data_IF_883169542070
#
_entry.id   IF_883169542070
#
_cell.length_a   1.000
_cell.length_b   1.000
_cell.length_c   1.000
_cell.angle_alpha   90.00
_cell.angle_beta   90.00
_cell.angle_gamma   90.00
#
_symmetry.space_group_name_H-M   'P 1'
#
loop_
_entity.id
_entity.type
_entity.pdbx_description
1 polymer ?
#
# COMPACT_ATOMS: atom_id res chain seq x y z
N UNK A 1 19.46 -2.95 26.01
CA UNK A 1 18.42 -4.12 25.75
C UNK A 1 18.21 -4.10 27.48
N UNK A 2 19.30 -4.43 28.23
CA UNK A 2 19.20 -4.57 29.76
C UNK A 2 18.02 -3.64 30.36
N UNK A 3 17.96 -2.02 30.22
CA UNK A 3 16.99 -1.20 30.48
C UNK A 3 15.93 -1.50 30.28
N UNK A 4 15.82 -1.90 28.89
CA UNK A 4 14.17 -2.40 28.54
C UNK A 4 13.62 -3.58 29.12
N UNK A 5 14.60 -4.44 29.37
CA UNK A 5 14.04 -5.48 29.95
C UNK A 5 14.01 -5.46 31.72
N UNK A 6 14.62 -3.97 32.39
CA UNK A 6 14.18 -3.63 33.45
C UNK A 6 13.13 -3.02 33.44
N UNK A 7 12.80 -2.48 32.42
CA UNK A 7 11.74 -1.32 32.64
C UNK A 7 10.03 -2.43 32.12
N UNK A 8 10.19 -3.37 31.48
CA UNK A 8 9.41 -4.26 31.11
C UNK A 8 8.65 -5.31 32.03
N UNK A 9 9.83 -5.28 33.53
CA UNK A 9 9.34 -6.01 34.53
C UNK A 9 8.55 -4.70 35.23
N UNK A 10 8.41 -3.94 35.19
CA UNK A 10 7.53 -3.02 35.96
C UNK A 10 6.23 -2.55 35.13
N UNK A 11 6.52 -2.59 33.76
CA UNK A 11 5.46 -2.42 32.87
C UNK A 11 5.35 -3.53 32.07
N UNK A 12 4.75 -4.50 32.36
CA UNK A 12 5.00 -5.94 31.31
C UNK A 12 3.93 -6.12 30.15
N UNK A 13 3.00 -4.98 30.44
CA UNK A 13 2.10 -4.63 29.45
C UNK A 13 1.99 -3.44 28.29
N UNK A 14 3.36 -2.85 28.32
CA UNK A 14 3.58 -1.15 27.51
C UNK A 14 3.80 -1.89 26.07
N UNK A 15 2.83 -1.33 25.13
CA UNK A 15 2.94 -1.43 23.73
C UNK A 15 4.53 -0.81 23.58
N UNK A 16 4.69 0.64 23.89
CA UNK A 16 5.65 1.13 23.65
C UNK A 16 6.58 0.68 24.04
N UNK A 17 6.93 0.50 25.24
CA UNK A 17 8.38 -0.25 25.96
C UNK A 17 8.55 -1.91 24.59
N UNK A 18 7.44 -2.26 24.72
CA UNK A 18 7.83 -3.53 23.78
C UNK A 18 8.56 -3.26 22.62
N UNK A 19 8.14 -2.14 21.79
CA UNK A 19 8.56 -1.54 20.64
C UNK A 19 9.66 -1.23 20.41
N UNK A 20 9.78 -0.25 21.70
CA UNK A 20 11.12 0.24 21.50
C UNK A 20 12.36 -0.83 21.59
N UNK A 21 11.70 -1.71 22.84
CA UNK A 21 12.69 -2.88 22.73
C UNK A 21 12.94 -3.50 21.13
N UNK A 22 12.19 -3.93 20.37
CA UNK A 22 12.29 -4.59 19.29
C UNK A 22 13.40 -3.44 18.33
N UNK A 23 12.93 -2.27 18.07
CA UNK A 23 14.08 -1.35 17.56
C UNK A 23 15.42 -1.16 18.21
N UNK A 24 15.79 -1.49 19.68
CA UNK A 24 16.59 -1.65 20.03
C UNK A 24 17.48 -3.28 19.50
N UNK A 25 16.85 -3.96 19.26
CA UNK A 25 17.44 -5.82 18.67
C UNK A 25 17.38 -5.24 17.46
N UNK A 26 16.38 -4.49 16.42
CA UNK A 26 16.68 -4.25 15.03
C UNK A 26 18.24 -3.47 14.82
N UNK A 27 18.78 -2.57 15.46
CA UNK A 27 19.65 -1.40 15.48
C UNK A 27 21.24 -2.26 15.67
N UNK A 28 20.87 -3.34 16.31
CA UNK A 28 22.39 -4.54 16.97
C UNK A 28 22.09 -5.62 15.74
N UNK A 29 21.27 -5.61 14.82
CA UNK A 29 20.94 -7.02 13.87
C UNK A 29 20.27 -8.12 14.04
N UNK A 30 20.11 -7.97 15.26
CA UNK A 30 19.20 -9.23 15.80
C UNK A 30 18.10 -9.12 15.10
N UNK A 31 17.55 -9.16 14.12
CA UNK A 31 16.63 -9.06 13.38
C UNK A 31 15.39 -10.28 13.53
N UNK A 32 16.16 -11.72 13.72
CA UNK A 32 14.85 -12.91 14.32
C UNK A 32 14.40 -12.38 15.50
N UNK A 33 15.31 -11.36 16.69
CA UNK A 33 14.37 -11.37 17.59
C UNK A 33 13.35 -10.15 17.71
N UNK A 34 14.00 -8.73 16.68
CA UNK A 34 13.43 -7.98 16.64
C UNK A 34 11.52 -8.18 16.30
N UNK A 35 12.19 -8.87 14.78
CA UNK A 35 10.58 -9.87 14.27
C UNK A 35 9.46 -10.45 15.15
N UNK A 36 9.97 -11.10 15.74
CA UNK A 36 9.51 -12.05 16.75
C UNK A 36 8.83 -11.01 18.05
N UNK A 37 9.33 -9.72 18.61
CA UNK A 37 8.80 -8.79 19.03
C UNK A 37 7.81 -7.82 18.61
N UNK A 38 7.63 -7.74 17.26
CA UNK A 38 7.00 -6.85 16.51
C UNK A 38 6.33 -7.71 16.37
N UNK A 39 6.01 -8.94 15.77
CA UNK A 39 4.87 -9.16 15.21
C UNK A 39 3.81 -9.91 16.70
N UNK A 40 4.24 -9.96 18.04
CA UNK A 40 3.89 -9.81 19.23
C UNK A 40 2.98 -9.15 19.62
N UNK A 41 3.45 -8.17 19.08
CA UNK A 41 3.38 -6.53 19.35
C UNK A 41 2.03 -6.26 18.57
N UNK A 42 2.15 -6.44 16.99
CA UNK A 42 1.28 -5.86 16.29
C UNK A 42 0.23 -7.20 16.06
N UNK A 43 0.14 -8.04 16.44
CA UNK A 43 -0.95 -9.16 17.10
C UNK A 43 -2.28 -8.43 17.83
N UNK A 44 -1.54 -7.44 18.77
CA UNK A 44 -2.35 -7.34 19.91
C UNK A 44 -2.70 -5.96 20.00
N UNK A 45 -1.71 -4.82 19.63
CA UNK A 45 -2.18 -3.16 19.53
C UNK A 45 -1.28 -2.99 17.88
N UNK A 46 -1.75 -1.56 17.76
CA UNK A 46 -0.99 -0.80 16.67
C UNK A 46 0.44 -0.66 17.01
N UNK A 47 1.39 -0.29 16.21
CA UNK A 47 2.41 -0.15 16.40
C UNK A 47 2.80 1.45 15.95
N UNK A 48 4.04 1.72 16.08
CA UNK A 48 4.30 3.53 16.09
C UNK A 48 3.98 3.99 14.71
N UNK A 49 3.44 5.04 14.39
CA UNK A 49 3.69 5.96 13.43
C UNK A 49 5.22 6.16 13.10
N UNK A 50 5.63 6.73 11.82
CA UNK A 50 6.86 7.32 11.44
C UNK A 50 7.52 8.87 12.51
N UNK A 51 6.55 9.64 12.84
CA UNK A 51 6.70 10.66 13.42
C UNK A 51 7.16 10.02 14.99
N UNK A 52 6.65 9.24 15.66
CA UNK A 52 6.85 8.80 16.74
C UNK A 52 8.23 7.85 16.74
N UNK A 53 8.49 6.39 15.31
CA UNK A 53 9.53 6.14 15.62
C UNK A 53 10.55 7.14 15.17
N UNK A 54 10.47 7.92 14.51
CA UNK A 54 11.89 8.36 14.22
C UNK A 54 12.25 9.78 15.07
N UNK A 55 11.37 9.84 16.26
CA UNK A 55 11.56 10.84 17.42
C UNK A 55 12.58 9.65 18.72
N UNK A 56 12.20 8.58 18.36
CA UNK A 56 12.64 7.69 19.17
C UNK A 56 14.84 7.65 18.42
N UNK A 57 14.99 7.78 17.32
CA UNK A 57 16.33 7.63 17.29
C UNK A 57 16.83 9.24 16.97
N UNK A 58 17.97 9.34 18.16
CA UNK A 58 19.08 10.44 17.83
C UNK A 58 19.50 11.42 16.76
N UNK A 59 19.47 10.67 16.00
CA UNK A 59 20.00 10.58 14.02
C UNK A 59 19.15 9.75 13.29
N UNK A 60 18.82 10.39 12.36
CA UNK A 60 17.97 9.47 11.12
C UNK A 60 19.19 8.59 10.38
N UNK A 61 20.11 9.08 10.23
CA UNK A 61 21.41 8.92 9.22
C UNK A 61 21.80 6.89 10.15
N UNK A 62 21.63 6.87 11.18
CA UNK A 62 21.72 5.71 12.25
C UNK A 62 20.82 5.06 11.61
N UNK A 63 19.42 4.98 11.45
CA UNK A 63 18.02 4.69 11.20
C UNK A 63 18.34 4.28 9.68
N UNK A 64 18.54 5.07 8.72
CA UNK A 64 18.78 4.89 7.15
C UNK A 64 20.01 3.21 7.06
N UNK A 65 21.50 3.38 7.68
CA UNK A 65 22.08 2.66 7.86
C UNK A 65 21.84 0.91 8.88
N UNK A 66 20.44 1.34 9.64
CA UNK A 66 20.84 -0.01 9.55
C UNK A 66 19.70 -0.43 9.15
N UNK A 67 18.68 0.27 8.25
CA UNK A 67 17.68 -0.61 7.78
C UNK A 67 18.37 -0.95 6.13
N UNK A 68 19.36 -0.54 5.69
CA UNK A 68 20.25 -0.70 4.81
C UNK A 68 20.98 -2.17 5.09
N UNK A 69 21.62 -2.56 6.01
CA UNK A 69 22.22 -3.22 6.66
C UNK A 69 20.86 -4.74 6.51
N UNK A 70 19.38 -4.58 6.94
CA UNK A 70 18.40 -5.34 6.84
C UNK A 70 18.01 -5.99 5.55
N UNK A 71 18.25 -4.62 4.66
CA UNK A 71 18.18 -4.88 2.86
C UNK A 71 19.20 -5.90 2.35
N UNK A 72 20.48 -5.78 3.36
CA UNK A 72 21.32 -6.38 2.00
C UNK A 72 21.61 -7.23 2.33
N UNK A 73 21.20 -7.65 4.17
CA UNK A 73 20.63 -9.49 4.86
C UNK A 73 19.84 -10.10 4.10
N UNK A 74 18.61 -9.22 3.47
CA UNK A 74 17.51 -10.36 2.03
C UNK A 74 18.63 -10.29 1.15
N UNK A 75 19.18 -9.90 0.58
CA UNK A 75 20.03 -10.05 -0.54
C UNK A 75 20.62 -11.26 -0.49
N UNK A 76 21.24 -11.46 0.64
CA UNK A 76 21.97 -12.98 0.60
C UNK A 76 21.44 -14.26 1.64
N UNK A 77 19.77 -13.21 2.10
CA UNK A 77 19.00 -14.26 2.94
C UNK A 77 17.74 -14.47 2.42
N UNK A 78 17.81 -14.66 1.31
CA UNK A 78 16.50 -14.56 1.04
C UNK A 78 15.18 -15.32 1.76
N UNK A 79 15.32 -16.27 2.20
CA UNK A 79 14.36 -17.26 2.56
C UNK A 79 13.70 -17.02 4.21
N UNK A 80 14.94 -15.82 4.93
CA UNK A 80 14.90 -15.36 6.10
C UNK A 80 12.92 -14.32 6.50
N UNK A 81 12.13 -15.25 6.84
CA UNK A 81 10.69 -14.85 6.85
C UNK A 81 10.74 -13.61 7.68
N UNK A 82 11.67 -13.91 8.84
CA UNK A 82 11.45 -12.81 10.49
C UNK A 82 12.14 -11.09 9.61
N UNK A 83 13.08 -11.77 8.42
CA UNK A 83 13.90 -10.56 8.19
C UNK A 83 12.94 -9.64 7.13
N UNK A 84 12.37 -10.29 6.60
CA UNK A 84 10.88 -9.78 5.74
C UNK A 84 10.28 -9.38 6.24
N UNK A 85 9.70 -9.88 7.49
CA UNK A 85 8.55 -9.12 8.33
C UNK A 85 8.82 -8.19 8.92
N UNK A 86 10.01 -7.94 9.41
CA UNK A 86 10.60 -6.89 9.58
C UNK A 86 11.20 -6.28 8.97
N UNK A 87 11.52 -6.11 7.23
CA UNK A 87 11.75 -4.92 6.28
C UNK A 87 9.92 -4.68 5.79
N UNK A 88 9.00 -5.41 6.40
CA UNK A 88 8.06 -5.00 5.75
C UNK A 88 7.30 -4.37 7.18
N UNK A 89 7.53 -4.19 7.92
CA UNK A 89 7.22 -3.16 9.13
C UNK A 89 7.97 -1.83 9.27
N UNK A 90 8.95 -1.74 8.77
CA UNK A 90 9.61 -0.17 8.79
C UNK A 90 9.14 0.31 7.34
N UNK A 91 9.38 -0.27 6.25
CA UNK A 91 8.07 -0.09 4.95
C UNK A 91 6.68 0.16 5.25
N UNK A 92 5.78 0.16 6.40
CA UNK A 92 4.95 0.34 6.44
C UNK A 92 4.46 1.13 6.98
N UNK A 93 5.68 1.79 8.15
CA UNK A 93 5.59 2.62 9.47
C UNK A 93 6.27 3.69 8.77
N UNK A 94 6.93 4.02 7.21
CA UNK A 94 7.38 5.05 6.45
C UNK A 94 6.85 5.24 5.57
N UNK A 95 5.64 4.38 5.29
CA UNK A 95 3.92 5.12 4.26
C UNK A 95 4.14 4.01 2.96
N UNK A 96 6.18 3.10 3.03
CA UNK A 96 6.07 2.55 1.77
C UNK A 96 5.22 1.42 1.44
N UNK A 97 3.75 1.16 1.44
CA UNK A 97 3.17 0.34 1.52
C UNK A 97 3.28 -0.91 0.47
N UNK A 98 3.63 -0.67 -1.03
CA UNK A 98 4.02 -1.62 -1.83
C UNK A 98 4.85 -2.05 -1.53
N UNK A 99 5.95 -2.02 -1.27
CA UNK A 99 7.35 -2.63 -0.74
C UNK A 99 7.02 -3.49 0.44
N UNK A 100 6.33 -3.27 1.20
CA UNK A 100 5.84 -3.77 2.62
C UNK A 100 5.60 -4.91 2.07
N UNK A 101 4.27 -4.54 1.15
CA UNK A 101 2.98 -6.03 0.67
C UNK A 101 3.92 -7.25 0.25
N UNK A 102 5.12 -6.65 -0.73
CA UNK A 102 5.71 -7.45 -1.37
C UNK A 102 7.05 -8.43 -0.26
N UNK A 103 6.99 -7.79 0.91
CA UNK A 103 7.36 -8.28 2.10
C UNK A 103 6.82 -9.27 2.87
N UNK A 104 5.76 -9.51 2.98
CA UNK A 104 4.51 -9.67 3.67
C UNK A 104 4.11 -11.06 3.06
N UNK A 105 3.76 -10.62 1.52
CA UNK A 105 3.66 -12.14 0.31
C UNK A 105 5.08 -12.80 0.93
N UNK A 106 6.17 -12.51 0.83
CA UNK A 106 7.13 -13.30 1.16
C UNK A 106 6.88 -14.52 2.26
N UNK A 107 6.94 -13.28 3.38
CA UNK A 107 6.52 -14.18 4.75
C UNK A 107 5.31 -14.97 4.50
N UNK A 108 4.43 -14.53 4.08
CA UNK A 108 3.11 -15.28 4.28
C UNK A 108 3.57 -16.93 3.28
N UNK A 109 4.18 -16.97 1.74
CA UNK A 109 4.89 -18.12 1.58
C UNK A 109 5.74 -18.90 2.03
N UNK A 110 6.51 -18.10 3.09
CA UNK A 110 7.75 -19.36 4.42
C UNK A 110 7.10 -19.50 5.10
N UNK A 111 5.87 -18.38 5.42
CA UNK A 111 5.27 -19.11 7.35
C UNK A 111 3.59 -19.13 7.43
N UNK A 112 3.15 -19.83 6.53
CA UNK A 112 1.71 -19.78 6.25
C UNK A 112 0.75 -19.97 7.62
N UNK A 113 1.23 -20.24 8.66
CA UNK A 113 0.69 -19.97 9.83
C UNK A 113 0.76 -18.62 10.94
N UNK A 114 1.58 -17.87 9.93
CA UNK A 114 1.96 -16.31 10.51
C UNK A 114 0.50 -15.48 10.72
N UNK A 115 -0.30 -15.75 11.31
CA UNK A 115 -1.52 -14.69 11.41
C UNK A 115 -1.83 -13.48 11.14
N UNK A 116 -0.38 -12.71 12.12
CA UNK A 116 -0.22 -11.45 12.01
C UNK A 116 0.14 -10.84 10.43
N UNK A 117 1.18 -11.73 9.67
CA UNK A 117 1.56 -11.28 8.56
C UNK A 117 0.23 -11.26 7.85
N UNK A 118 -0.34 -12.82 7.60
CA UNK A 118 -1.77 -12.48 6.69
C UNK A 118 -2.85 -11.38 7.11
N UNK A 119 -2.75 -11.06 8.58
CA UNK A 119 -4.03 -9.80 8.68
C UNK A 119 -3.21 -8.40 8.24
N UNK A 120 -1.99 -8.48 8.68
CA UNK A 120 -1.29 -7.15 7.55
C UNK A 120 -1.60 -7.04 6.30
N UNK A 121 -1.05 -8.11 5.52
CA UNK A 121 -0.92 -8.06 4.13
C UNK A 121 -2.69 -8.11 3.69
N UNK A 122 -3.36 -8.40 4.49
CA UNK A 122 -5.01 -8.43 3.63
C UNK A 122 -5.54 -7.05 4.10
N UNK A 123 -5.42 -6.60 5.69
CA UNK A 123 -5.34 -5.23 5.10
C UNK A 123 -4.93 -4.09 4.34
N UNK A 124 -3.57 -4.07 3.87
CA UNK A 124 -3.28 -3.62 2.82
C UNK A 124 -3.73 -3.90 1.59
N UNK A 125 -3.95 -4.86 1.44
CA UNK A 125 -4.56 -5.44 -0.13
C UNK A 125 -5.45 -5.39 -0.47
N UNK A 126 -6.57 -4.87 0.91
CA UNK A 126 -8.16 -4.44 0.77
C UNK A 126 -8.70 -6.07 1.17
N UNK A 127 -9.90 -6.16 1.23
CA UNK A 127 -10.82 -7.46 1.54
C UNK A 127 -10.20 -8.32 0.81
N UNK A 128 -10.06 -9.62 0.79
CA UNK A 128 -9.79 -11.18 0.14
C UNK A 128 -10.63 -11.18 -0.79
N UNK A 129 -10.24 -11.01 -2.12
CA UNK A 129 -11.81 -11.64 -3.21
C UNK A 129 -11.27 -13.13 -2.80
N UNK A 130 -12.78 -13.64 -2.60
CA UNK A 130 -12.62 -14.78 -1.72
C UNK A 130 -12.11 -16.05 -2.45
N UNK A 131 -11.25 -16.68 -1.77
CA UNK A 131 -10.55 -18.11 -2.07
C UNK A 131 -10.67 -18.87 -3.30
N UNK A 132 -9.86 -18.61 -4.62
CA UNK A 132 -10.03 -19.43 -5.19
C UNK A 132 -8.59 -19.88 -5.47
N UNK A 133 -8.35 -21.42 -5.55
CA UNK A 133 -7.39 -22.25 -5.28
C UNK A 133 -6.17 -21.78 -6.40
N UNK A 134 -4.75 -22.13 -6.15
CA UNK A 134 -3.83 -22.30 -7.23
C UNK A 134 -3.88 -22.65 -8.44
N UNK A 135 -3.53 -22.26 -9.31
CA UNK A 135 -3.53 -21.68 -10.79
C UNK A 135 -1.76 -21.22 -11.12
N UNK A 136 -0.88 -21.13 -11.22
CA UNK A 136 0.35 -20.66 -12.12
C UNK A 136 0.20 -20.40 -13.74
N UNK A 137 -0.50 -18.95 -13.61
CA UNK A 137 -0.15 -18.96 -14.98
C UNK A 137 0.01 -17.29 -14.93
N UNK A 138 0.69 -16.81 -15.05
CA UNK A 138 1.42 -15.27 -15.93
C UNK A 138 0.12 -14.41 -16.33
N UNK A 139 0.47 -13.55 -15.71
CA UNK A 139 -0.93 -12.51 -15.83
C UNK A 139 -0.23 -11.03 -15.86
N UNK A 140 0.54 -10.84 -17.03
CA UNK A 140 1.48 -9.30 -17.31
C UNK A 140 -0.40 -8.38 -17.63
N UNK A 141 -0.81 -7.50 -16.83
CA UNK A 141 -1.59 -6.40 -17.31
C UNK A 141 -1.29 -6.50 -18.93
N UNK A 142 -2.31 -7.06 -19.74
CA UNK A 142 -2.14 -6.68 -21.64
C UNK A 142 -3.84 -5.49 -21.65
N UNK A 143 -3.68 -4.49 -21.64
CA UNK A 143 -3.89 -3.97 -22.77
C UNK A 143 -4.04 -2.08 -22.36
N UNK A 144 -4.48 -1.91 -21.84
CA UNK A 144 -5.37 -0.43 -21.39
C UNK A 144 -4.15 0.38 -21.25
N UNK A 145 -3.51 0.80 -21.96
CA UNK A 145 -2.28 2.41 -22.10
C UNK A 145 -3.28 3.66 -21.67
N UNK A 146 -3.31 4.12 -20.49
CA UNK A 146 -4.23 4.87 -19.71
C UNK A 146 -3.74 6.30 -20.44
N UNK A 147 -2.58 6.36 -21.36
CA UNK A 147 -2.22 7.91 -21.48
C UNK A 147 -3.23 7.78 -23.03
N UNK A 148 -3.46 8.91 -23.21
CA UNK A 148 -4.73 9.67 -24.33
C UNK A 148 -5.80 10.25 -23.96
N UNK A 149 -6.62 10.29 -24.58
CA UNK A 149 -7.97 11.31 -24.74
C UNK A 149 -9.26 10.20 -24.37
N UNK A 150 -10.29 10.14 -23.55
CA UNK A 150 -10.72 9.12 -22.93
C UNK A 150 -12.38 9.63 -22.65
N UNK A 151 -13.64 9.06 -23.03
CA UNK A 151 -14.61 9.44 -23.49
C UNK A 151 -15.61 8.58 -22.71
N UNK A 152 -16.27 9.06 -21.33
CA UNK A 152 -17.44 8.62 -20.48
C UNK A 152 -18.67 8.76 -21.03
N UNK A 153 -20.02 8.50 -20.41
CA UNK A 153 -21.02 9.01 -20.35
C UNK A 153 -22.15 8.59 -18.96
N UNK A 154 -22.03 9.22 -18.05
CA UNK A 154 -22.99 8.85 -16.71
C UNK A 154 -24.78 9.87 -17.12
N UNK A 155 -26.06 9.02 -17.57
CA UNK A 155 -27.09 9.56 -18.12
C UNK A 155 -26.62 10.81 -19.47
N UNK A 156 -27.02 12.29 -18.82
CA UNK A 156 -26.79 12.51 -19.67
C UNK A 156 -25.59 14.37 -19.64
N UNK A 157 -24.93 13.81 -18.70
CA UNK A 157 -23.43 14.06 -18.17
C UNK A 157 -22.38 12.93 -18.92
N UNK A 158 -21.63 13.88 -19.95
CA UNK A 158 -20.44 13.78 -20.41
C UNK A 158 -19.27 14.02 -19.65
N UNK A 159 -18.24 13.39 -19.56
CA UNK A 159 -16.85 12.93 -18.63
C UNK A 159 -15.70 13.11 -19.88
N UNK A 160 -15.01 13.87 -20.00
CA UNK A 160 -13.84 13.88 -21.10
C UNK A 160 -12.93 13.46 -19.85
N UNK A 161 -11.23 12.37 -19.70
CA UNK A 161 -10.57 12.36 -19.42
C UNK A 161 -9.30 12.24 -20.32
N UNK A 162 -8.35 13.44 -19.89
CA UNK A 162 -7.48 13.37 -20.61
C UNK A 162 -6.11 12.58 -19.87
N UNK A 163 -5.28 11.94 -20.35
CA UNK A 163 -4.03 11.61 -19.57
C UNK A 163 -3.06 11.59 -20.63
N UNK A 164 -1.46 12.29 -20.16
CA UNK A 164 -0.29 12.89 -20.77
C UNK A 164 0.94 11.35 -20.44
N UNK A 165 1.60 11.45 -20.86
CA UNK A 165 3.02 10.99 -21.03
C UNK A 165 3.46 10.72 -19.57
N UNK A 166 3.52 11.97 -19.46
CA UNK A 166 4.10 12.02 -17.35
C UNK A 166 2.87 12.41 -16.80
N UNK A 167 1.85 11.38 -17.31
CA UNK A 167 0.69 10.80 -16.07
C UNK A 167 0.40 12.23 -14.75
N UNK A 168 -0.03 13.02 -15.56
CA UNK A 168 -0.71 14.28 -15.46
C UNK A 168 -2.27 14.14 -15.77
N UNK A 169 -3.25 14.18 -15.60
CA UNK A 169 -5.10 14.21 -15.64
C UNK A 169 -5.74 15.48 -16.01
N UNK A 170 -6.62 15.42 -16.97
CA UNK A 170 -7.27 16.82 -17.18
C UNK A 170 -8.85 15.76 -16.71
N UNK A 171 -9.77 16.26 -16.10
CA UNK A 171 -10.94 15.51 -16.48
C UNK A 171 -11.88 16.54 -16.30
N UNK A 172 -13.05 16.22 -17.28
CA UNK A 172 -13.76 17.35 -17.64
C UNK A 172 -15.12 16.55 -17.35
N UNK A 173 -16.47 16.90 -16.26
CA UNK A 173 -17.39 16.60 -16.56
C UNK A 173 -18.26 17.77 -17.05
N UNK A 174 -18.94 17.48 -18.16
CA UNK A 174 -20.06 18.35 -19.08
C UNK A 174 -21.63 18.04 -18.83
N UNK A 175 -22.67 18.88 -17.83
CA UNK A 175 -23.81 18.41 -17.72
C UNK A 175 -24.77 19.48 -18.33
N UNK A 176 -25.87 19.38 -19.14
CA UNK A 176 -26.44 20.29 -19.69
C UNK A 176 -27.45 21.14 -18.26
N UNK A 177 -27.18 22.01 -18.53
CA UNK A 177 -27.77 23.41 -17.52
C UNK A 177 -26.54 22.82 -16.43
N UNK A 178 -25.51 23.08 -16.47
CA UNK A 178 -24.70 23.14 -15.43
C UNK A 178 -23.18 23.79 -15.78
N UNK A 179 -22.45 24.58 -15.32
CA UNK A 179 -21.43 24.89 -15.06
C UNK A 179 -20.19 23.71 -15.46
N UNK A 180 -19.54 23.70 -16.17
CA UNK A 180 -18.30 22.65 -16.58
C UNK A 180 -17.55 22.44 -15.25
N UNK A 181 -17.12 21.60 -15.07
CA UNK A 181 -16.51 20.63 -13.63
C UNK A 181 -15.23 20.88 -14.25
N UNK A 182 -14.26 21.01 -13.87
CA UNK A 182 -12.89 20.70 -14.54
C UNK A 182 -11.51 20.30 -12.80
N UNK A 183 -11.43 19.04 -13.85
CA UNK A 183 -10.45 18.82 -12.20
C UNK A 183 -9.12 18.42 -13.17
N UNK A 184 -7.84 18.33 -12.10
CA UNK A 184 -6.98 18.44 -12.46
C UNK A 184 -5.61 17.94 -11.88
N UNK A 185 -4.42 16.94 -12.08
CA UNK A 185 -3.68 17.11 -11.42
C UNK A 185 -2.75 15.37 -11.49
N UNK A 186 -2.48 14.60 -10.35
CA UNK A 186 -1.62 13.46 -10.71
C UNK A 186 -2.13 12.06 -10.74
N UNK A 187 -2.31 11.49 -11.63
CA UNK A 187 -2.68 10.37 -11.89
C UNK A 187 -1.87 9.00 -11.61
N UNK A 188 -2.09 8.20 -10.33
CA UNK A 188 -1.58 7.15 -9.71
C UNK A 188 -2.20 5.55 -9.85
N UNK A 189 -1.61 4.65 -10.67
CA UNK A 189 -1.71 3.27 -10.68
C UNK A 189 -1.54 2.39 -9.60
N UNK A 190 -2.12 1.64 -9.18
CA UNK A 190 -1.84 0.55 -8.15
C UNK A 190 -2.49 -0.87 -8.36
N UNK A 191 -2.48 -1.71 -8.94
CA UNK A 191 -2.87 -3.41 -9.25
C UNK A 191 -4.22 -2.54 -10.30
N UNK A 192 -5.62 -2.68 -9.36
CA UNK A 192 -6.30 -2.22 -10.14
C UNK A 192 -7.26 -1.20 -9.94
N UNK A 193 -6.52 0.49 -9.11
CA UNK A 193 -6.80 0.97 -8.24
C UNK A 193 -6.09 2.49 -9.37
N UNK A 194 -7.04 3.44 -9.65
CA UNK A 194 -6.89 4.68 -9.90
C UNK A 194 -6.76 5.57 -9.39
N UNK A 195 -5.58 6.57 -8.91
CA UNK A 195 -6.25 7.34 -8.11
C UNK A 195 -5.86 8.92 -8.71
N UNK A 196 -6.55 9.48 -8.36
CA UNK A 196 -6.48 10.65 -8.87
C UNK A 196 -6.55 12.15 -8.04
N UNK A 197 -5.27 12.23 -8.08
CA UNK A 197 -4.35 13.15 -6.99
C UNK A 197 -5.13 14.78 -7.49
N UNK A 198 -6.14 15.64 -7.04
CA UNK A 198 -6.37 16.58 -7.72
C UNK A 198 -5.70 17.91 -6.79
N UNK A 199 -5.04 18.64 -6.99
CA UNK A 199 -5.27 20.13 -6.23
C UNK A 199 -5.64 20.86 -5.68
N UNK A 200 -6.77 20.76 -6.33
CA UNK A 200 -7.80 21.37 -5.36
C UNK A 200 -8.81 21.09 -4.74
N UNK A 201 -9.04 19.75 -4.69
CA UNK A 201 -10.31 18.97 -4.25
C UNK A 201 -9.88 17.51 -4.04
N UNK A 202 -8.29 17.00 -3.32
CA UNK A 202 -8.06 15.97 -2.82
C UNK A 202 -7.65 14.65 -3.75
N UNK A 203 -7.90 13.71 -3.37
CA UNK A 203 -7.65 12.19 -3.89
C UNK A 203 -9.01 11.47 -4.51
N UNK A 204 -9.11 11.46 -5.34
CA UNK A 204 -10.47 10.57 -5.69
C UNK A 204 -9.70 9.28 -6.55
N UNK A 205 -10.23 7.77 -5.77
CA UNK A 205 -9.91 7.03 -5.72
C UNK A 205 -10.37 5.80 -6.21
N UNK A 206 -10.81 5.57 -7.55
CA UNK A 206 -11.73 4.16 -8.55
C UNK A 206 -11.14 3.03 -8.50
N UNK A 207 -11.57 1.76 -8.65
CA UNK A 207 -11.16 0.79 -9.14
C UNK A 207 -11.35 0.95 -10.86
N UNK A 208 -10.51 0.38 -11.84
CA UNK A 208 -10.29 0.38 -12.95
C UNK A 208 -10.71 -1.51 -13.44
N UNK A 209 -11.42 -1.64 -14.20
CA UNK A 209 -11.55 -3.23 -14.69
C UNK A 209 -11.51 -2.45 -16.45
N UNK A 210 -10.19 -3.02 -16.87
CA UNK A 210 -10.02 -2.97 -18.30
C UNK A 210 -11.17 -4.01 -19.10
N UNK A 211 -11.15 -3.33 -20.46
CA UNK A 211 -12.17 -4.02 -21.26
C UNK A 211 -11.38 -3.83 -23.03
N UNK A 212 -10.09 -4.13 -22.32
CA UNK A 212 -9.34 -3.94 -23.76
C UNK A 212 -8.59 -2.72 -24.26
N UNK A 213 -7.54 -2.43 -24.85
CA UNK A 213 -6.60 -1.49 -25.07
C UNK A 213 -7.60 -0.06 -25.48
N UNK A 214 -8.71 -0.23 -25.71
CA UNK A 214 -9.19 1.25 -26.26
C UNK A 214 -10.58 1.60 -25.19
N UNK A 215 -10.74 0.46 -24.21
CA UNK A 215 -11.36 0.54 -23.29
C UNK A 215 -11.10 0.10 -21.46
N UNK A 216 -11.86 1.31 -20.89
CA UNK A 216 -11.95 0.83 -19.39
C UNK A 216 -13.11 1.12 -18.59
N UNK A 217 -13.28 0.19 -17.50
CA UNK A 217 -14.62 1.06 -16.83
C UNK A 217 -14.04 0.73 -15.27
N UNK A 218 -14.31 2.56 -15.10
CA UNK A 218 -14.03 3.10 -14.05
C UNK A 218 -15.18 2.97 -12.82
N UNK A 219 -14.72 2.73 -11.52
CA UNK A 219 -15.72 2.12 -10.10
C UNK A 219 -15.55 3.10 -9.40
N UNK A 220 -16.19 4.28 -8.83
CA UNK A 220 -15.77 5.02 -7.15
C UNK A 220 -16.31 4.08 -5.94
N UNK A 221 -16.20 3.77 -5.17
CA UNK A 221 -16.43 2.90 -4.07
C UNK A 221 -16.97 3.63 -3.48
N UNK A 222 -18.45 3.27 -3.10
CA UNK A 222 -19.68 4.15 -1.88
C UNK A 222 -19.92 4.59 -2.93
N UNK A 223 -20.37 4.18 -3.53
CA UNK A 223 -21.68 5.24 -4.57
C UNK A 223 -22.60 4.03 -4.06
N UNK A 224 -24.44 4.93 -4.80
CA UNK A 224 -25.52 3.47 -4.56
C UNK A 224 -25.36 2.27 -4.43
N UNK A 225 -25.53 0.88 -4.63
CA UNK A 225 -25.94 -0.21 -4.67
C UNK A 225 -26.20 -0.27 -6.06
N UNK A 226 -25.77 -0.68 -7.21
CA UNK A 226 -26.21 -0.89 -8.60
C UNK A 226 -25.71 -0.07 -9.59
N UNK A 227 -24.33 1.45 -9.19
CA UNK A 227 -23.59 1.76 -10.44
C UNK A 227 -22.81 0.94 -11.22
N UNK A 228 -23.53 1.33 -12.35
CA UNK A 228 -22.39 0.42 -13.02
C UNK A 228 -21.26 1.17 -13.26
N UNK A 229 -20.10 1.92 -12.65
CA UNK A 229 -19.55 2.60 -12.98
C UNK A 229 -19.34 3.21 -14.26
N UNK A 230 -18.32 3.80 -14.66
CA UNK A 230 -17.93 4.86 -16.27
C UNK A 230 -17.18 4.26 -16.89
N UNK A 231 -18.11 3.60 -17.81
CA UNK A 231 -17.49 3.18 -18.80
C UNK A 231 -16.53 4.01 -19.91
N UNK A 232 -15.16 4.20 -19.88
CA UNK A 232 -14.65 4.90 -20.92
C UNK A 232 -14.15 3.98 -22.04
N UNK A 233 -14.34 5.05 -22.99
CA UNK A 233 -13.53 4.33 -24.33
C UNK A 233 -12.53 5.72 -25.34
N UNK A 234 -11.64 5.23 -25.51
CA UNK A 234 -10.38 6.04 -26.07
C UNK A 234 -10.78 6.72 -27.37
N UNK A 235 -10.61 8.21 -27.45
CA UNK A 235 -10.94 8.70 -28.60
C UNK A 235 -9.78 8.71 -29.42
N UNK A 236 -9.90 8.46 -30.92
CA UNK A 236 -8.60 8.37 -31.42
C UNK A 236 -8.88 9.53 -32.24
#
# INVERSE_FOLDING_TARGET
LERFDAALKLLPGDPVLHEMRALALFAVGKFQQAAAALNALLAAAPGMDWTTLASVYGNLDDYTVQLRALEAHLESHPDDAAASFLLAYHYLVMGHSEQAVDMLQRVVKLQPQDTTAQRLLTMLAGPPAAVAPAEVANGTLPTTELVGRWLASAGDTKIELTVTDDWQFTWRAMTPGQPQVELKGVLTTTSNLLILDTDSQGAMVGQVKSNGPDAFQFVVPGGPPGELGLLFSRQR
#
